data_IF_241228906608
#
_entry.id   IF_241228906608
#
_cell.length_a   1.000
_cell.length_b   1.000
_cell.length_c   1.000
_cell.angle_alpha   90.00
_cell.angle_beta   90.00
_cell.angle_gamma   90.00
#
_symmetry.space_group_name_H-M   'P 1'
#
loop_
_entity.id
_entity.type
_entity.pdbx_description
1 polymer ?
#
# COMPACT_ATOMS: atom_id res chain seq x y z
N UNK A 1 4.79 -14.34 13.61
CA UNK A 1 3.46 -15.32 12.96
C UNK A 1 2.34 -14.18 12.98
N UNK A 2 3.15 -13.28 11.22
CA UNK A 2 1.93 -12.30 10.99
C UNK A 2 1.18 -12.52 9.65
N UNK A 3 1.17 -14.08 9.43
CA UNK A 3 -0.14 -14.47 7.79
C UNK A 3 -0.86 -15.34 8.30
N UNK A 4 -1.53 -14.19 9.17
CA UNK A 4 -3.00 -14.55 9.13
C UNK A 4 -3.70 -15.34 8.11
N UNK A 5 -4.20 -16.10 7.81
CA UNK A 5 -4.44 -17.01 6.70
C UNK A 5 -5.93 -15.74 6.37
N UNK A 6 -5.68 -15.21 5.27
CA UNK A 6 -6.83 -14.61 4.13
C UNK A 6 -6.67 -15.68 2.86
N UNK A 7 -7.47 -16.43 3.30
CA UNK A 7 -8.20 -17.26 1.79
C UNK A 7 -9.23 -16.83 0.85
N UNK A 8 -8.92 -16.05 -0.09
CA UNK A 8 -9.57 -15.43 -0.75
C UNK A 8 -9.97 -16.46 -2.08
N UNK A 9 -10.96 -16.67 -2.53
CA UNK A 9 -11.14 -17.83 -3.53
C UNK A 9 -10.58 -17.24 -4.91
N UNK A 10 -10.46 -15.91 -5.30
CA UNK A 10 -9.84 -15.06 -6.41
C UNK A 10 -9.05 -14.51 -6.43
N UNK A 11 -7.83 -15.00 -5.38
CA UNK A 11 -6.96 -13.77 -5.06
C UNK A 11 -5.61 -13.76 -5.87
N UNK A 12 -5.37 -13.32 -6.71
CA UNK A 12 -3.80 -12.58 -7.33
C UNK A 12 -2.86 -12.06 -6.75
N UNK A 13 -2.35 -12.65 -4.75
CA UNK A 13 -1.61 -11.95 -4.66
C UNK A 13 -0.22 -12.11 -4.71
N UNK A 14 0.26 -10.67 -5.05
CA UNK A 14 1.58 -10.52 -5.35
C UNK A 14 2.44 -10.56 -3.71
N UNK A 15 3.09 -11.61 -3.33
CA UNK A 15 3.92 -11.72 -2.21
C UNK A 15 5.32 -11.52 -2.20
N UNK A 16 5.88 -9.87 -2.13
CA UNK A 16 7.67 -10.30 -2.50
C UNK A 16 8.45 -10.20 -1.11
N UNK A 17 9.06 -11.19 -1.02
CA UNK A 17 9.76 -11.30 0.59
C UNK A 17 11.52 -10.36 0.10
N UNK A 18 11.38 -8.93 -0.76
CA UNK A 18 12.42 -7.91 -0.73
C UNK A 18 13.20 -7.77 -1.81
N UNK A 19 12.98 -7.91 -2.95
CA UNK A 19 13.54 -7.55 -4.54
C UNK A 19 12.36 -7.21 -5.42
N UNK A 20 11.48 -7.00 -4.94
CA UNK A 20 10.70 -5.91 -5.51
C UNK A 20 10.69 -4.28 -5.88
N UNK A 21 11.30 -4.16 -6.96
CA UNK A 21 11.55 -2.38 -7.51
C UNK A 21 10.61 -1.62 -7.82
N UNK A 22 10.39 -0.54 -8.34
CA UNK A 22 9.47 0.74 -8.85
C UNK A 22 8.97 0.12 -10.02
N UNK A 23 9.84 -0.43 -10.92
CA UNK A 23 9.67 -0.90 -11.81
C UNK A 23 9.06 -2.32 -12.31
N UNK A 24 9.68 -3.20 -11.28
CA UNK A 24 8.42 -4.46 -11.35
C UNK A 24 7.25 -4.45 -10.69
N UNK A 25 7.42 -3.46 -10.04
CA UNK A 25 5.47 -2.89 -10.21
C UNK A 25 4.40 -2.72 -11.00
N UNK A 26 5.22 -2.01 -12.34
CA UNK A 26 4.81 -1.39 -13.35
C UNK A 26 4.36 -2.72 -14.28
N UNK A 27 4.54 -3.40 -14.35
CA UNK A 27 4.06 -5.15 -14.31
C UNK A 27 3.05 -5.94 -13.94
N UNK A 28 2.79 -5.32 -12.94
CA UNK A 28 1.45 -5.57 -12.21
C UNK A 28 -0.10 -5.53 -12.83
N UNK A 29 -0.35 -4.31 -13.19
CA UNK A 29 -1.20 -3.31 -14.29
C UNK A 29 -1.59 -4.41 -15.30
N UNK A 30 -0.51 -5.28 -15.76
CA UNK A 30 -1.07 -6.55 -17.36
C UNK A 30 -1.60 -7.93 -16.40
N UNK A 31 -1.89 -8.04 -14.88
CA UNK A 31 -2.27 -8.82 -14.54
C UNK A 31 -4.15 -8.46 -14.38
N UNK A 32 -4.71 -8.96 -15.51
CA UNK A 32 -5.89 -8.72 -15.26
C UNK A 32 -7.30 -9.77 -14.19
N UNK A 33 -7.43 -9.05 -13.44
CA UNK A 33 -8.02 -9.35 -11.98
C UNK A 33 -7.44 -9.62 -10.64
N UNK A 34 -6.13 -8.54 -10.61
CA UNK A 34 -5.53 -8.34 -9.14
C UNK A 34 -6.47 -7.71 -8.51
N UNK A 35 -6.92 -8.47 -7.44
CA UNK A 35 -7.75 -8.09 -6.18
C UNK A 35 -7.20 -7.83 -5.07
N UNK A 36 -6.13 -8.43 -4.92
CA UNK A 36 -5.23 -8.24 -3.59
C UNK A 36 -4.08 -8.06 -3.57
N UNK A 37 -3.45 -6.98 -3.26
CA UNK A 37 -1.65 -7.08 -3.34
C UNK A 37 -1.22 -6.80 -2.13
N UNK A 38 -0.09 -7.25 -1.47
CA UNK A 38 0.46 -7.13 -0.45
C UNK A 38 2.28 -7.14 -0.73
N UNK A 39 2.23 -5.88 -0.59
CA UNK A 39 4.13 -5.41 -1.15
C UNK A 39 4.78 -5.60 0.44
N UNK A 40 5.54 -6.20 0.65
CA UNK A 40 6.66 -6.12 2.07
C UNK A 40 7.81 -5.28 1.57
N UNK A 41 8.02 -3.87 1.13
CA UNK A 41 9.15 -3.33 0.34
C UNK A 41 9.27 -1.71 0.91
N UNK A 42 10.30 -1.20 0.61
CA UNK A 42 10.74 0.32 0.44
C UNK A 42 9.68 0.75 -0.73
N UNK A 43 8.53 0.91 -0.68
CA UNK A 43 7.58 1.83 -1.40
C UNK A 43 8.09 3.35 -1.53
N UNK A 44 8.41 3.57 -2.25
CA UNK A 44 8.63 5.49 -2.09
C UNK A 44 7.10 6.32 -2.75
N UNK A 45 7.31 7.62 -2.76
CA UNK A 45 6.29 8.36 -3.65
C UNK A 45 6.23 7.88 -5.41
N UNK A 46 7.46 7.32 -5.68
CA UNK A 46 8.02 6.92 -7.14
C UNK A 46 7.17 5.96 -7.25
N UNK A 47 6.90 4.82 -5.98
CA UNK A 47 6.22 3.73 -6.51
C UNK A 47 4.84 3.46 -6.59
N UNK A 48 3.91 5.12 -6.48
CA UNK A 48 2.55 5.06 -6.02
C UNK A 48 2.31 4.76 -7.75
N UNK A 49 2.74 5.59 -8.73
CA UNK A 49 2.24 5.38 -9.92
C UNK A 49 1.82 4.17 -10.75
N UNK A 50 2.53 3.78 -10.13
CA UNK A 50 2.45 2.07 -10.64
C UNK A 50 1.30 1.01 -10.02
N UNK A 51 1.38 1.93 -8.78
CA UNK A 51 -0.31 1.20 -8.08
C UNK A 51 -1.53 2.29 -8.58
N UNK A 52 -1.61 3.12 -8.57
CA UNK A 52 -2.77 3.81 -8.58
C UNK A 52 -3.56 3.18 -10.22
N UNK A 53 -2.45 2.80 -11.13
CA UNK A 53 -3.01 1.88 -12.34
C UNK A 53 -3.86 0.67 -11.96
N UNK A 54 -3.95 0.19 -11.08
CA UNK A 54 -4.31 -1.08 -10.38
C UNK A 54 -5.75 -1.01 -10.13
N UNK A 55 -6.92 -0.62 -10.53
CA UNK A 55 -8.06 0.00 -10.90
C UNK A 55 -9.43 -0.88 -10.56
N UNK A 56 -8.92 -2.49 -10.29
CA UNK A 56 -9.62 -3.16 -9.98
C UNK A 56 -9.49 -3.88 -8.51
N UNK A 57 -8.70 -3.19 -7.55
CA UNK A 57 -7.92 -3.38 -6.80
C UNK A 57 -9.13 -3.46 -5.47
N UNK A 58 -9.15 -4.54 -4.51
CA UNK A 58 -9.81 -4.53 -3.37
C UNK A 58 -9.42 -4.08 -2.32
N UNK A 59 -7.84 -4.36 -2.10
CA UNK A 59 -6.87 -4.93 -1.26
C UNK A 59 -5.53 -4.00 -1.39
N UNK A 60 -5.24 -3.40 -1.15
CA UNK A 60 -3.67 -3.06 -0.74
C UNK A 60 -3.14 -2.62 0.85
N UNK A 61 -2.55 -3.63 0.53
CA UNK A 61 -1.38 -3.78 2.25
C UNK A 61 -0.15 -3.53 1.80
N UNK A 62 0.78 -2.43 2.28
CA UNK A 62 1.75 -1.87 2.17
C UNK A 62 2.44 -1.97 3.39
N UNK A 63 4.01 -2.66 3.30
CA UNK A 63 4.78 -2.85 4.44
C UNK A 63 5.90 -2.49 4.45
N UNK A 64 6.75 -1.43 5.04
CA UNK A 64 7.90 -0.80 5.09
C UNK A 64 8.34 0.65 4.41
N UNK A 65 7.04 0.81 3.99
CA UNK A 65 6.90 2.01 2.98
C UNK A 65 7.07 3.60 3.75
N UNK A 66 7.93 4.12 2.78
CA UNK A 66 8.33 5.19 2.62
C UNK A 66 7.72 6.70 1.79
N UNK A 67 6.45 5.99 2.03
CA UNK A 67 5.89 6.79 1.35
C UNK A 67 5.23 8.24 2.20
N UNK A 68 4.99 9.65 1.62
CA UNK A 68 4.52 10.85 1.99
C UNK A 68 3.22 10.41 2.38
N UNK A 69 2.71 12.10 3.61
CA UNK A 69 1.65 12.34 3.81
C UNK A 69 1.10 13.03 2.35
N UNK A 70 1.08 13.43 1.16
CA UNK A 70 1.17 13.86 -0.46
C UNK A 70 1.15 12.66 -1.03
N UNK A 71 1.70 11.23 -0.70
CA UNK A 71 1.60 10.59 -1.73
C UNK A 71 0.48 9.35 -1.13
N UNK A 72 0.50 9.20 0.15
CA UNK A 72 -0.93 9.01 0.99
C UNK A 72 -2.58 9.29 0.27
N UNK A 73 -2.61 10.85 0.23
CA UNK A 73 -3.55 11.65 -0.18
C UNK A 73 -3.46 10.61 -2.20
N UNK A 74 -2.45 11.04 -2.18
CA UNK A 74 -2.42 10.45 -4.03
C UNK A 74 -3.16 9.39 -3.94
N UNK A 75 -3.06 8.31 -3.49
CA UNK A 75 -2.90 6.65 -3.53
C UNK A 75 -4.78 6.83 -3.19
N UNK A 76 -5.06 7.43 -2.56
CA UNK A 76 -6.41 7.39 -1.71
C UNK A 76 -7.29 7.97 -2.80
N UNK A 77 -6.72 9.25 -3.59
CA UNK A 77 -8.05 9.81 -4.70
C UNK A 77 -8.12 8.86 -5.85
N UNK A 78 -6.84 8.14 -5.75
CA UNK A 78 -7.44 7.23 -7.20
C UNK A 78 -7.59 6.05 -7.37
N UNK A 79 -7.35 5.37 -5.61
CA UNK A 79 -8.06 4.10 -5.11
C UNK A 79 -9.40 4.25 -4.09
N UNK A 80 -10.16 5.35 -4.23
CA UNK A 80 -11.01 5.50 -3.62
C UNK A 80 -11.72 4.16 -2.97
N UNK A 81 -12.04 3.44 -3.27
CA UNK A 81 -12.89 1.92 -2.98
C UNK A 81 -11.90 0.78 -2.71
N UNK A 82 -10.64 1.49 -2.77
CA UNK A 82 -9.77 -0.54 -2.37
C UNK A 82 -9.54 0.17 -0.37
N UNK A 83 -9.63 -1.44 0.05
CA UNK A 83 -9.07 -1.61 1.26
C UNK A 83 -7.64 -1.33 1.37
N UNK A 84 -7.09 0.03 2.25
CA UNK A 84 -5.91 0.28 2.49
C UNK A 84 -5.12 0.30 3.51
N UNK A 85 -4.37 -0.42 3.93
CA UNK A 85 -3.38 -0.53 4.89
C UNK A 85 -1.95 -0.22 4.95
N UNK A 86 -1.46 0.60 5.58
CA UNK A 86 -0.31 0.96 5.66
C UNK A 86 0.82 0.90 6.57
N UNK A 87 1.72 0.11 6.73
CA UNK A 87 2.48 0.05 7.95
C UNK A 87 4.00 0.64 7.29
N UNK A 88 3.68 2.44 7.90
CA UNK A 88 5.00 3.40 7.89
C UNK A 88 6.12 2.49 8.37
N UNK A 89 7.48 2.48 8.32
CA UNK A 89 8.54 2.73 8.58
C UNK A 89 9.62 3.42 8.53
N UNK A 90 9.73 4.31 9.00
CA UNK A 90 11.32 5.47 9.66
C UNK A 90 10.79 6.99 10.12
N UNK A 91 11.65 7.44 11.01
CA UNK A 91 11.95 8.28 11.61
C UNK A 91 11.66 10.03 11.17
N UNK A 92 10.69 9.62 10.07
CA UNK A 92 11.02 11.18 9.68
C UNK A 92 9.31 11.81 9.67
N UNK A 93 8.71 11.15 9.71
CA UNK A 93 6.95 11.56 10.08
C UNK A 93 6.73 11.33 11.66
N UNK A 94 6.48 12.62 11.94
CA UNK A 94 6.07 13.63 13.41
C UNK A 94 5.26 12.14 13.74
N UNK A 95 4.96 12.34 15.47
CA UNK A 95 3.18 12.00 15.33
C UNK A 95 1.97 13.23 15.37
N UNK A 96 2.76 14.21 15.13
CA UNK A 96 1.39 15.05 14.74
C UNK A 96 1.22 14.96 13.35
N UNK A 97 2.22 14.74 12.11
CA UNK A 97 1.85 14.18 10.89
C UNK A 97 1.35 13.21 11.07
N UNK A 98 1.13 12.52 11.73
CA UNK A 98 0.51 10.83 11.66
C UNK A 98 -0.08 10.69 12.39
N UNK A 99 -1.00 11.45 13.11
CA UNK A 99 -2.54 12.36 13.75
C UNK A 99 -3.18 12.57 12.48
N UNK A 100 -2.83 13.50 12.19
CA UNK A 100 -2.88 14.46 11.15
C UNK A 100 -3.73 13.69 9.41
N UNK A 101 -2.71 12.90 9.49
CA UNK A 101 -3.07 12.04 8.61
C UNK A 101 -3.91 10.96 9.10
N UNK A 102 -3.98 10.53 9.68
CA UNK A 102 -5.51 9.30 10.21
C UNK A 102 -6.56 10.08 10.29
N UNK A 103 -6.67 11.44 10.30
CA UNK A 103 -7.87 12.59 10.64
C UNK A 103 -8.32 12.51 9.56
N UNK A 104 -7.39 13.14 8.31
CA UNK A 104 -7.62 13.36 6.82
C UNK A 104 -7.99 12.13 5.79
N UNK A 105 -7.65 11.02 6.60
CA UNK A 105 -7.91 9.88 5.64
C UNK A 105 -8.35 8.72 6.43
N UNK A 106 -9.16 9.06 7.29
CA UNK A 106 -10.29 7.96 8.43
C UNK A 106 -10.04 6.77 8.20
N UNK A 107 -10.42 6.25 6.28
CA UNK A 107 -10.64 5.10 5.44
C UNK A 107 -9.40 4.63 5.23
N UNK A 108 -8.11 4.82 5.51
CA UNK A 108 -6.52 4.31 5.49
C UNK A 108 -6.31 3.43 6.54
N UNK A 109 -5.92 2.68 6.95
CA UNK A 109 -5.49 1.77 8.04
C UNK A 109 -4.40 2.21 7.83
N UNK A 110 -3.75 3.12 9.22
CA UNK A 110 -1.99 3.80 9.08
C UNK A 110 -2.16 2.51 10.18
N UNK A 111 -1.10 1.91 10.14
CA UNK A 111 -0.09 1.97 11.16
C UNK A 111 1.30 1.90 11.16
N UNK A 112 2.05 2.23 12.45
CA UNK A 112 3.36 2.51 12.91
C UNK A 112 4.23 1.32 13.36
N UNK A 113 5.39 0.71 13.22
CA UNK A 113 6.09 0.28 14.13
C UNK A 113 6.79 0.88 15.03
N UNK A 114 6.35 0.91 15.98
CA UNK A 114 7.15 1.86 17.70
C UNK A 114 8.70 1.22 17.82
#
# INVERSE_FOLDING_TARGET
DLMGQYVFHDVVGVFDRGNLTNADLSLLKEVRGLAVVELRYKITDQGIDALIDLQNLKRLTLTRSQISPKGLQRLRVALPDTDLAVYLTHSQISPQEIQQLKDTLPQVDIYMRE
#
